data_IF_183363855697
#
_entry.id   IF_183363855697
#
_cell.length_a   1.000
_cell.length_b   1.000
_cell.length_c   1.000
_cell.angle_alpha   90.00
_cell.angle_beta   90.00
_cell.angle_gamma   90.00
#
_symmetry.space_group_name_H-M   'P 1'
#
loop_
_entity.id
_entity.type
_entity.pdbx_description
1 polymer ?
#
# COMPACT_ATOMS: atom_id res chain seq x y z
N UNK A 1 7.90 -35.28 9.02
CA UNK A 1 8.68 -34.77 7.99
C UNK A 1 10.02 -35.46 7.43
N UNK A 2 9.68 -35.54 5.96
CA UNK A 2 10.23 -36.38 4.85
C UNK A 2 11.32 -35.80 4.13
N UNK A 3 12.07 -36.30 3.55
CA UNK A 3 13.87 -35.54 2.64
C UNK A 3 12.71 -35.86 1.23
N UNK A 4 13.31 -35.32 0.36
CA UNK A 4 13.42 -35.64 -1.13
C UNK A 4 15.16 -35.54 -1.77
N UNK A 5 15.18 -36.68 -2.33
CA UNK A 5 16.31 -36.36 -2.99
C UNK A 5 15.97 -35.33 -4.48
N UNK A 6 17.03 -35.34 -4.91
CA UNK A 6 17.00 -33.89 -6.61
C UNK A 6 15.82 -34.72 -7.63
N UNK A 7 15.95 -35.95 -7.66
CA UNK A 7 14.58 -36.20 -8.55
C UNK A 7 13.71 -36.11 -8.60
N UNK A 8 13.02 -36.35 -6.30
CA UNK A 8 11.42 -36.33 -6.08
C UNK A 8 11.20 -34.84 -6.33
N UNK A 9 12.26 -34.28 -5.54
CA UNK A 9 12.24 -32.73 -5.73
C UNK A 9 11.82 -31.75 -7.40
N UNK A 10 12.44 -32.38 -8.08
CA UNK A 10 12.87 -32.37 -9.18
C UNK A 10 11.14 -32.85 -9.84
N UNK A 11 10.86 -34.09 -9.52
CA UNK A 11 9.21 -33.77 -10.23
C UNK A 11 8.21 -33.25 -9.04
N UNK A 12 8.16 -33.45 -8.00
CA UNK A 12 7.26 -32.06 -6.73
C UNK A 12 7.28 -30.75 -7.59
N UNK A 13 8.51 -30.34 -7.97
CA UNK A 13 8.12 -29.10 -8.78
C UNK A 13 7.93 -28.95 -10.12
N UNK A 14 7.78 -29.67 -10.42
CA UNK A 14 7.32 -30.64 -12.39
C UNK A 14 8.72 -29.12 -12.90
N UNK A 15 9.88 -29.74 -12.82
CA UNK A 15 10.95 -29.09 -13.48
C UNK A 15 11.98 -30.25 -13.39
N UNK A 16 13.02 -30.28 -14.42
CA UNK A 16 13.71 -30.97 -15.12
C UNK A 16 15.11 -31.16 -13.97
N UNK A 17 15.88 -32.33 -14.06
CA UNK A 17 16.61 -32.46 -12.53
C UNK A 17 17.85 -31.76 -12.67
N UNK A 18 18.25 -31.07 -14.01
CA UNK A 18 19.45 -30.37 -14.40
C UNK A 18 19.08 -28.79 -13.49
N UNK A 19 17.61 -28.32 -14.02
CA UNK A 19 17.67 -27.26 -13.36
C UNK A 19 17.29 -27.17 -11.56
N UNK A 20 16.88 -28.64 -10.85
CA UNK A 20 16.82 -28.28 -10.06
C UNK A 20 18.28 -28.60 -8.89
N UNK A 21 19.24 -29.14 -10.09
CA UNK A 21 20.27 -29.14 -9.39
C UNK A 21 20.69 -27.54 -9.43
N UNK A 22 20.86 -27.02 -10.57
CA UNK A 22 21.15 -25.59 -10.59
C UNK A 22 20.68 -24.44 -9.49
N UNK A 23 19.38 -24.55 -9.22
CA UNK A 23 18.66 -23.97 -7.81
C UNK A 23 19.36 -24.45 -6.56
N UNK A 24 19.61 -25.54 -6.46
CA UNK A 24 20.00 -25.78 -5.35
C UNK A 24 21.68 -25.73 -5.12
N UNK A 25 22.41 -25.31 -6.22
CA UNK A 25 23.69 -24.65 -6.23
C UNK A 25 23.64 -23.38 -6.69
N UNK A 26 22.42 -22.50 -6.83
CA UNK A 26 22.65 -21.31 -6.56
C UNK A 26 22.23 -20.72 -5.55
N UNK A 27 21.41 -21.54 -4.44
CA UNK A 27 20.96 -21.32 -3.33
C UNK A 27 19.64 -20.67 -3.09
N UNK A 28 19.22 -21.13 -4.11
CA UNK A 28 17.29 -20.54 -4.42
C UNK A 28 16.83 -21.60 -3.65
N UNK A 29 16.74 -22.73 -3.64
CA UNK A 29 16.73 -23.99 -2.71
C UNK A 29 16.97 -24.89 -1.71
N UNK A 30 17.14 -24.13 -0.13
CA UNK A 30 17.37 -24.79 0.74
C UNK A 30 17.57 -26.30 0.94
N UNK A 31 18.58 -26.63 0.83
CA UNK A 31 19.30 -28.45 0.87
C UNK A 31 20.77 -28.33 0.70
N UNK A 32 21.08 -29.56 1.38
CA UNK A 32 22.31 -29.91 2.25
C UNK A 32 22.49 -30.92 0.90
N UNK A 33 24.06 -31.21 0.39
CA UNK A 33 24.90 -32.26 0.47
C UNK A 33 25.42 -32.50 0.82
N UNK A 34 25.19 -33.87 0.61
CA UNK A 34 25.92 -35.02 1.77
C UNK A 34 25.84 -35.97 1.24
N UNK A 35 27.24 -35.76 0.33
CA UNK A 35 28.09 -36.64 -0.26
C UNK A 35 27.90 -36.35 -1.52
N UNK A 36 27.95 -37.16 -2.55
CA UNK A 36 27.50 -37.04 -3.65
C UNK A 36 26.12 -36.76 -4.23
N UNK A 37 25.00 -37.05 -2.85
CA UNK A 37 23.57 -36.62 -3.34
C UNK A 37 23.36 -35.03 -2.54
N UNK A 38 22.29 -35.19 -3.13
CA UNK A 38 21.41 -33.65 -2.37
C UNK A 38 20.52 -34.37 -2.01
N UNK A 39 19.79 -33.98 -0.78
CA UNK A 39 18.87 -34.07 0.14
C UNK A 39 18.19 -32.34 0.59
N UNK A 40 16.50 -32.71 0.04
CA UNK A 40 16.05 -30.99 0.55
C UNK A 40 14.76 -31.77 1.34
N UNK A 41 14.83 -31.01 2.36
CA UNK A 41 13.76 -31.23 3.21
C UNK A 41 11.92 -30.74 2.33
N UNK A 42 11.17 -31.77 2.67
CA UNK A 42 9.66 -31.35 2.30
C UNK A 42 9.28 -30.19 2.37
N UNK A 43 9.51 -29.33 3.42
CA UNK A 43 9.15 -28.13 4.33
C UNK A 43 9.78 -27.11 3.36
N UNK A 44 10.88 -27.22 3.42
CA UNK A 44 12.02 -26.47 2.36
C UNK A 44 11.05 -26.49 1.43
N UNK A 45 11.49 -27.06 0.37
CA UNK A 45 10.91 -27.16 -0.94
C UNK A 45 9.20 -26.25 -1.24
N UNK A 46 8.53 -26.81 -0.37
CA UNK A 46 7.17 -26.07 0.07
C UNK A 46 7.35 -24.56 0.00
N UNK A 47 7.68 -24.37 1.02
CA UNK A 47 8.14 -22.87 1.47
C UNK A 47 9.04 -22.52 0.82
N UNK A 48 10.18 -22.64 -0.67
CA UNK A 48 10.48 -22.39 -2.04
C UNK A 48 8.73 -21.94 -2.90
N UNK A 49 7.84 -23.08 -3.34
CA UNK A 49 7.08 -23.14 -4.15
C UNK A 49 5.92 -21.63 -3.39
N UNK A 50 5.83 -20.88 -1.90
CA UNK A 50 5.02 -20.18 -1.54
C UNK A 50 5.89 -19.36 -1.85
N UNK A 51 7.19 -18.74 -1.92
CA UNK A 51 7.71 -17.99 -1.74
C UNK A 51 7.69 -16.92 -3.52
N UNK A 52 8.07 -18.28 -4.45
CA UNK A 52 7.39 -18.03 -5.85
C UNK A 52 6.45 -17.78 -6.49
N UNK A 53 5.36 -18.43 -5.79
CA UNK A 53 3.71 -18.33 -5.96
C UNK A 53 3.59 -17.24 -5.45
N UNK A 54 4.10 -16.58 -4.41
CA UNK A 54 3.42 -15.07 -3.81
C UNK A 54 4.58 -14.18 -4.59
N UNK A 55 5.64 -14.40 -5.08
CA UNK A 55 6.50 -13.21 -5.70
C UNK A 55 5.31 -13.12 -7.01
N UNK A 56 5.07 -13.92 -7.65
CA UNK A 56 4.58 -14.25 -9.26
C UNK A 56 2.91 -13.38 -8.94
N UNK A 57 2.24 -13.45 -7.69
CA UNK A 57 1.08 -12.87 -7.33
C UNK A 57 0.69 -11.42 -7.44
N UNK A 58 2.63 -10.91 -6.55
CA UNK A 58 2.35 -9.62 -6.01
C UNK A 58 3.06 -9.17 -7.43
N UNK A 59 3.51 -9.69 -8.36
CA UNK A 59 3.97 -9.39 -9.66
C UNK A 59 2.79 -9.46 -10.66
N UNK A 60 1.63 -10.23 -10.49
CA UNK A 60 0.48 -9.74 -11.03
C UNK A 60 -0.29 -9.07 -10.96
N UNK A 61 0.05 -8.52 -9.21
CA UNK A 61 -0.79 -7.24 -8.77
C UNK A 61 -0.24 -6.09 -9.00
N UNK A 62 1.07 -6.34 -8.99
CA UNK A 62 1.88 -4.94 -9.24
C UNK A 62 1.95 -4.66 -10.65
N UNK A 63 1.97 -5.19 -11.31
CA UNK A 63 1.53 -5.33 -12.96
C UNK A 63 0.46 -4.84 -13.39
N UNK A 64 -0.99 -5.21 -12.72
CA UNK A 64 -2.60 -4.22 -13.12
C UNK A 64 -2.07 -3.21 -12.15
N UNK A 65 -0.93 -3.07 -10.69
CA UNK A 65 -1.21 -1.55 -9.90
C UNK A 65 0.25 -0.79 -10.80
N UNK A 66 0.38 -0.13 -12.04
CA UNK A 66 0.93 0.64 -12.71
C UNK A 66 0.31 2.35 -12.70
N UNK A 67 0.41 3.41 -13.06
CA UNK A 67 1.31 4.09 -11.68
C UNK A 67 0.44 5.01 -10.82
N UNK A 68 -0.72 4.69 -10.96
CA UNK A 68 -1.55 5.63 -9.82
C UNK A 68 -1.43 5.55 -8.59
N UNK A 69 -0.49 4.16 -7.83
CA UNK A 69 -0.52 4.24 -6.36
C UNK A 69 0.43 4.65 -5.63
N UNK A 70 1.55 5.78 -6.45
CA UNK A 70 2.33 6.70 -6.06
C UNK A 70 1.43 7.92 -5.35
N UNK A 71 0.60 8.50 -6.05
CA UNK A 71 -0.04 9.80 -5.64
C UNK A 71 -1.24 8.80 -4.54
N UNK A 72 -2.07 7.90 -4.99
CA UNK A 72 -2.48 7.39 -3.88
C UNK A 72 -2.03 7.12 -2.33
N UNK A 73 -0.83 6.64 -2.62
CA UNK A 73 0.15 6.49 -1.21
C UNK A 73 0.65 8.00 -0.73
N UNK A 74 0.72 8.71 -1.58
CA UNK A 74 1.33 10.25 -1.73
C UNK A 74 0.35 10.94 -0.45
N UNK A 75 -1.16 10.89 -0.99
CA UNK A 75 -2.51 11.51 -0.46
C UNK A 75 -2.93 10.94 1.28
N UNK A 76 -2.59 9.17 0.74
CA UNK A 76 -3.02 8.46 2.31
C UNK A 76 -1.75 9.62 3.33
N UNK A 77 -0.17 8.96 2.98
CA UNK A 77 0.51 9.49 4.29
C UNK A 77 0.34 11.36 4.11
N UNK A 78 -0.23 12.12 3.53
CA UNK A 78 -0.45 13.13 3.92
C UNK A 78 -1.54 13.75 4.86
N UNK A 79 -2.38 12.72 4.18
CA UNK A 79 -4.01 12.69 5.54
C UNK A 79 -3.65 12.24 6.86
N UNK A 80 -2.23 11.22 6.70
CA UNK A 80 -2.02 10.64 8.04
C UNK A 80 -1.26 12.08 8.83
N UNK A 81 -0.77 12.38 7.54
CA UNK A 81 0.61 13.17 8.52
C UNK A 81 -0.47 14.47 9.13
N UNK A 82 -1.74 15.32 8.51
CA UNK A 82 -2.33 16.19 9.10
C UNK A 82 -2.83 15.88 10.16
N UNK A 83 -3.24 14.73 10.26
CA UNK A 83 -3.62 14.22 12.24
C UNK A 83 -3.23 14.17 12.87
N UNK A 84 -2.10 13.82 12.66
CA UNK A 84 -0.84 13.63 13.77
C UNK A 84 -0.31 14.80 14.12
N UNK A 85 -0.64 16.03 13.15
CA UNK A 85 -0.21 17.26 13.34
C UNK A 85 -1.24 17.65 14.71
N UNK A 86 -0.31 18.07 15.61
CA UNK A 86 -0.67 18.67 17.15
C UNK A 86 -2.00 19.95 16.40
N UNK A 87 -3.12 20.01 17.21
CA UNK A 87 -4.06 21.11 16.61
C UNK A 87 -3.50 22.60 16.88
N UNK A 88 -3.10 23.09 16.02
CA UNK A 88 -2.62 24.61 16.15
C UNK A 88 -3.34 25.44 16.55
N UNK A 89 -2.93 25.94 17.58
CA UNK A 89 -4.01 26.91 18.35
C UNK A 89 -5.16 27.24 17.47
N UNK A 90 -6.54 27.09 18.18
CA UNK A 90 -7.19 28.01 16.92
C UNK A 90 -7.03 29.35 17.32
N UNK A 91 -6.75 29.87 15.82
CA UNK A 91 -6.80 31.39 15.53
C UNK A 91 -8.00 32.02 16.16
N UNK A 92 -8.11 33.26 17.07
CA UNK A 92 -9.21 34.01 17.16
C UNK A 92 -9.90 34.29 16.34
N UNK A 93 -11.20 33.57 16.39
CA UNK A 93 -12.09 34.00 14.65
C UNK A 93 -11.89 35.77 15.02
N UNK A 94 -12.13 35.97 13.45
CA UNK A 94 -12.11 37.35 12.79
C UNK A 94 -13.28 38.14 13.69
N UNK A 95 -12.45 39.25 14.25
CA UNK A 95 -13.08 40.09 14.69
C UNK A 95 -14.20 40.79 14.25
N UNK A 96 -15.48 41.01 14.51
CA UNK A 96 -16.75 41.11 13.74
C UNK A 96 -16.39 42.91 13.60
N UNK A 97 -16.41 43.30 12.39
CA UNK A 97 -16.73 44.68 11.50
C UNK A 97 -17.67 44.63 11.79
N UNK A 98 -17.44 46.61 13.14
CA UNK A 98 -18.99 47.07 13.01
C UNK A 98 -19.21 47.53 11.91
N UNK A 99 -20.42 47.09 11.97
CA UNK A 99 -22.09 47.69 10.65
C UNK A 99 -21.69 49.43 10.01
N UNK A 100 -21.82 49.31 9.30
CA UNK A 100 -22.23 50.89 8.44
C UNK A 100 -23.05 51.15 9.27
N UNK A 101 -23.52 52.40 9.84
CA UNK A 101 -24.54 53.14 10.08
C UNK A 101 -25.35 53.88 8.74
N UNK A 102 -26.77 53.21 8.59
CA UNK A 102 -27.51 53.69 7.66
C UNK A 102 -28.19 55.19 8.07
N UNK A 103 -28.49 56.03 7.30
CA UNK A 103 -28.44 57.09 7.64
C UNK A 103 -30.76 57.05 7.95
N UNK A 104 -30.92 57.82 8.92
CA UNK A 104 -32.46 57.25 8.85
C UNK A 104 -33.20 58.31 7.70
N UNK A 105 -33.72 57.22 7.32
CA UNK A 105 -34.94 57.65 6.55
C UNK A 105 -36.48 58.51 7.12
N UNK A 106 -36.48 59.95 6.79
CA UNK A 106 -37.31 60.65 7.31
C UNK A 106 -38.84 59.88 7.34
N UNK A 107 -39.54 59.55 8.28
CA UNK A 107 -40.44 59.49 8.92
C UNK A 107 -41.88 59.56 7.47
N UNK A 108 -42.01 58.72 6.57
CA UNK A 108 -43.32 59.61 5.90
C UNK A 108 -44.19 60.04 6.74
N UNK A 109 -44.43 61.25 6.30
CA UNK A 109 -45.80 62.05 6.80
C UNK A 109 -47.13 62.00 5.68
N UNK A 110 -47.72 61.67 6.06
CA UNK A 110 -49.23 61.34 5.26
C UNK A 110 -49.72 62.44 5.26
N UNK A 111 -50.22 63.00 3.99
CA UNK A 111 -51.00 64.08 3.45
C UNK A 111 -51.92 64.55 4.01
N UNK A 112 -51.48 65.92 3.14
CA UNK A 112 -52.82 67.37 3.38
C UNK A 112 -52.77 68.17 2.01
N UNK A 113 -53.27 68.04 0.89
CA UNK A 113 -53.97 69.18 0.78
C UNK A 113 -54.35 70.53 1.11
N UNK A 114 -55.28 70.69 -0.26
CA UNK A 114 -55.50 72.32 -0.73
C UNK A 114 -54.00 72.90 -1.18
N UNK A 115 -54.43 74.43 -1.78
CA UNK A 115 -55.44 74.31 -3.12
C UNK A 115 -54.44 75.24 -4.21
#
# INVERSE_FOLDING_TARGET
MRTFDLQECADFLKVDRTTAMKLAQQGDIVGARIGRAWVFLEDDVVAFLREQAQKQTLERLEGRTNPDHEETDRRTHAAIQRQLQPATTRKPGRTARALPRLPDLPANTPAAQAA
#
